data_IF_274425150142
#
_entry.id   IF_274425150142
#
_cell.length_a   1.000
_cell.length_b   1.000
_cell.length_c   1.000
_cell.angle_alpha   90.00
_cell.angle_beta   90.00
_cell.angle_gamma   90.00
#
_symmetry.space_group_name_H-M   'P 1'
#
loop_
_entity.id
_entity.type
_entity.pdbx_description
1 polymer ?
#
# COMPACT_ATOMS: atom_id res chain seq x y z
N UNK A 1 -11.30 57.72 -15.29
CA UNK A 1 -10.84 56.78 -16.12
C UNK A 1 -9.63 56.32 -15.96
N UNK A 2 -9.82 55.01 -15.55
CA UNK A 2 -8.83 53.79 -15.69
C UNK A 2 -7.42 54.12 -14.77
N UNK A 3 -7.34 53.55 -13.68
CA UNK A 3 -7.37 51.79 -13.60
C UNK A 3 -5.54 51.36 -13.57
N UNK A 4 -4.77 50.86 -12.72
CA UNK A 4 -4.05 49.44 -12.72
C UNK A 4 -3.79 48.86 -10.68
N UNK A 5 -3.54 48.07 -10.86
CA UNK A 5 -2.34 47.56 -9.33
C UNK A 5 -1.43 46.92 -9.62
N UNK A 6 -0.96 46.82 -8.73
CA UNK A 6 0.43 45.44 -7.74
C UNK A 6 0.52 45.57 -6.72
N UNK A 7 0.47 44.10 -5.91
CA UNK A 7 0.99 43.75 -5.12
C UNK A 7 2.27 43.61 -4.50
N UNK A 8 2.56 44.06 -3.36
CA UNK A 8 3.49 44.43 -2.65
C UNK A 8 4.40 42.62 -2.85
N UNK A 9 5.80 42.41 -3.28
CA UNK A 9 6.95 41.91 -2.65
C UNK A 9 7.01 40.69 -1.63
N UNK A 10 7.61 39.92 -2.36
CA UNK A 10 8.94 39.00 -1.68
C UNK A 10 9.77 38.02 -1.17
N UNK A 11 10.36 37.70 -1.76
CA UNK A 11 10.83 35.75 -1.37
C UNK A 11 11.68 35.65 -0.59
N UNK A 12 12.14 34.64 -0.03
CA UNK A 12 13.01 33.82 0.09
C UNK A 12 14.26 33.88 1.20
N UNK A 13 14.04 32.70 2.21
CA UNK A 13 15.62 32.16 2.32
C UNK A 13 16.27 32.17 3.90
N UNK A 14 16.02 31.67 4.54
CA UNK A 14 17.02 30.87 5.91
C UNK A 14 18.39 32.00 6.08
N UNK A 15 18.48 31.67 7.33
CA UNK A 15 19.90 31.58 8.15
C UNK A 15 19.44 30.88 9.28
N UNK A 16 20.62 29.88 9.64
CA UNK A 16 20.70 28.93 11.04
C UNK A 16 21.61 30.14 11.97
N UNK A 17 21.55 29.90 13.07
CA UNK A 17 21.83 30.51 14.09
C UNK A 17 22.76 29.32 15.21
N UNK A 18 23.97 28.93 15.76
CA UNK A 18 24.78 28.39 16.67
C UNK A 18 24.87 29.13 17.74
N UNK A 19 25.93 29.00 18.93
CA UNK A 19 26.39 29.69 19.46
C UNK A 19 25.80 30.12 20.36
N UNK A 20 25.89 30.65 21.86
CA UNK A 20 26.78 29.53 23.02
C UNK A 20 26.76 30.09 24.49
N UNK A 21 26.84 29.09 25.45
CA UNK A 21 27.10 29.41 26.99
C UNK A 21 26.49 30.51 27.86
N UNK A 22 25.95 30.57 28.97
CA UNK A 22 25.70 30.87 30.45
C UNK A 22 26.26 32.03 30.74
N UNK A 23 25.07 32.30 31.84
CA UNK A 23 25.58 32.80 33.05
C UNK A 23 24.20 32.90 33.68
N UNK A 24 24.18 32.98 35.05
CA UNK A 24 22.76 32.13 35.98
C UNK A 24 21.97 33.16 36.51
N UNK A 25 20.42 33.35 36.26
CA UNK A 25 19.78 34.43 37.28
C UNK A 25 18.50 33.60 37.74
N UNK A 26 18.40 33.51 38.50
CA UNK A 26 17.41 32.66 39.51
C UNK A 26 16.28 32.83 39.27
N UNK A 27 15.41 32.64 38.76
CA UNK A 27 13.97 33.84 38.22
C UNK A 27 12.49 32.54 38.55
N UNK A 28 11.97 32.54 39.65
CA UNK A 28 10.89 31.48 39.36
C UNK A 28 9.95 32.07 38.81
N UNK A 29 9.79 31.49 37.33
CA UNK A 29 8.54 32.15 36.42
C UNK A 29 7.88 30.85 35.98
N UNK A 30 6.44 30.55 36.69
CA UNK A 30 5.76 30.00 36.38
C UNK A 30 5.40 29.95 34.91
N UNK A 31 5.82 28.77 34.42
CA UNK A 31 5.69 28.82 32.85
C UNK A 31 4.31 28.51 32.57
N UNK A 32 3.61 29.39 32.01
CA UNK A 32 1.93 29.00 31.99
C UNK A 32 1.97 27.57 31.07
N UNK A 33 0.61 26.98 31.53
CA UNK A 33 0.56 25.21 30.90
C UNK A 33 -0.21 25.86 29.20
N UNK A 34 0.29 27.02 28.59
CA UNK A 34 -0.32 26.97 27.52
C UNK A 34 0.89 26.52 25.63
N UNK A 35 2.02 26.02 26.84
CA UNK A 35 3.10 25.08 25.36
C UNK A 35 2.75 23.29 25.74
N UNK A 36 0.93 23.28 25.09
CA UNK A 36 0.13 21.95 25.55
C UNK A 36 -0.06 21.72 24.36
N UNK A 37 -0.22 22.58 22.71
CA UNK A 37 -0.57 22.36 21.70
C UNK A 37 0.56 22.27 20.39
N UNK A 38 1.90 21.43 20.35
CA UNK A 38 2.66 20.78 19.44
C UNK A 38 3.38 19.42 19.78
N UNK A 39 2.83 18.54 19.99
CA UNK A 39 2.90 17.24 18.83
C UNK A 39 1.84 16.21 18.88
N UNK A 40 0.49 16.75 18.40
CA UNK A 40 -0.37 15.73 18.07
C UNK A 40 -0.47 15.99 16.73
N UNK A 41 0.65 15.62 16.20
CA UNK A 41 0.61 15.20 14.35
C UNK A 41 -0.13 14.65 14.31
N UNK A 42 -1.40 14.91 13.48
CA UNK A 42 -2.59 13.81 12.98
C UNK A 42 -1.63 12.46 12.44
N UNK A 43 -1.42 11.38 12.74
CA UNK A 43 -1.42 10.27 11.96
C UNK A 43 -2.78 10.24 11.67
N UNK A 44 -3.24 10.33 10.85
CA UNK A 44 -4.93 9.83 10.02
C UNK A 44 -4.10 8.53 9.21
N UNK A 45 -3.92 7.63 10.02
CA UNK A 45 -3.39 6.06 9.07
C UNK A 45 -4.29 6.41 8.39
N UNK A 46 -4.45 6.34 6.80
CA UNK A 46 -5.26 6.10 6.20
C UNK A 46 -5.69 4.81 6.10
N UNK A 47 -6.40 4.34 6.69
CA UNK A 47 -7.10 3.17 6.93
C UNK A 47 -7.98 2.75 5.75
N UNK A 48 -7.13 1.44 5.37
CA UNK A 48 -7.23 0.53 4.12
C UNK A 48 -8.90 0.04 4.38
N UNK A 49 -9.55 0.52 3.77
CA UNK A 49 -11.11 0.33 4.53
C UNK A 49 -11.21 -1.54 3.37
N UNK A 50 -11.22 -2.14 4.01
CA UNK A 50 -11.36 -3.53 3.06
C UNK A 50 -12.60 -4.54 4.13
N UNK A 51 -13.18 -5.18 3.66
CA UNK A 51 -13.91 -6.16 4.12
C UNK A 51 -13.12 -6.93 5.07
N UNK A 52 -13.62 -7.17 6.41
CA UNK A 52 -12.74 -8.41 7.25
C UNK A 52 -12.75 -9.18 6.68
N UNK A 53 -14.05 -10.10 6.48
CA UNK A 53 -14.21 -11.00 5.54
C UNK A 53 -13.64 -11.46 4.08
N UNK A 54 -12.68 -10.45 3.89
CA UNK A 54 -12.06 -10.29 2.53
C UNK A 54 -10.71 -10.24 2.89
N UNK A 55 -10.21 -10.03 4.27
CA UNK A 55 -8.78 -10.53 4.92
C UNK A 55 -7.86 -11.90 5.14
N UNK A 56 -7.65 -12.24 4.40
CA UNK A 56 -6.65 -13.45 4.20
C UNK A 56 -5.52 -13.36 5.51
N UNK A 57 -5.00 -14.55 6.30
CA UNK A 57 -4.11 -14.04 7.45
C UNK A 57 -2.80 -14.99 6.91
N UNK A 58 -1.55 -14.84 7.59
CA UNK A 58 -0.49 -15.56 7.40
C UNK A 58 -0.54 -17.03 7.70
N UNK A 59 -1.86 -17.63 8.62
CA UNK A 59 -1.51 -18.98 8.86
C UNK A 59 -2.67 -19.35 7.16
N UNK A 60 -3.36 -18.59 7.27
CA UNK A 60 -4.15 -19.55 6.21
C UNK A 60 -3.59 -19.19 4.45
N UNK A 61 -2.49 -18.24 4.69
CA UNK A 61 -1.97 -18.42 2.88
C UNK A 61 -0.70 -19.59 3.49
N UNK A 62 -0.26 -20.03 4.39
CA UNK A 62 0.45 -21.30 4.43
C UNK A 62 -0.46 -22.12 4.05
N UNK A 63 -1.72 -22.54 4.27
CA UNK A 63 -2.04 -23.82 3.60
C UNK A 63 -2.86 -23.38 2.09
N UNK A 64 -2.86 -22.07 1.86
CA UNK A 64 -3.21 -22.04 0.44
C UNK A 64 -2.33 -22.12 -0.60
N UNK A 65 -0.80 -21.43 -0.24
CA UNK A 65 0.05 -22.08 -1.37
C UNK A 65 0.54 -23.56 -1.65
N UNK A 66 -0.47 -24.30 -1.44
CA UNK A 66 -0.76 -25.71 -1.43
C UNK A 66 -2.00 -25.96 -2.44
N UNK A 67 -2.49 -25.22 -2.38
CA UNK A 67 -4.07 -25.12 -2.92
C UNK A 67 -3.89 -24.77 -4.30
N UNK A 68 -3.61 -25.71 -5.68
CA UNK A 68 -3.71 -25.00 -6.91
C UNK A 68 -4.81 -24.36 -7.67
N UNK A 69 -5.93 -24.27 -7.15
CA UNK A 69 -6.81 -24.19 -7.71
C UNK A 69 -7.24 -22.93 -6.91
N UNK A 70 -6.79 -22.48 -5.94
CA UNK A 70 -6.81 -20.68 -5.63
C UNK A 70 -5.71 -19.94 -6.32
N UNK A 71 -6.24 -18.99 -6.66
CA UNK A 71 -4.87 -17.65 -7.00
C UNK A 71 -4.46 -16.52 -6.71
N UNK A 72 -3.00 -16.82 -6.24
CA UNK A 72 -2.33 -15.50 -5.29
C UNK A 72 -1.79 -15.09 -6.49
N UNK A 73 -1.93 -13.62 -6.88
CA UNK A 73 -1.83 -12.82 -7.78
C UNK A 73 -0.64 -11.71 -7.37
N UNK A 74 0.48 -11.45 -7.02
CA UNK A 74 1.45 -10.53 -6.81
C UNK A 74 0.82 -9.17 -7.86
N UNK A 75 0.53 -8.36 -6.97
CA UNK A 75 0.31 -7.12 -7.69
C UNK A 75 1.59 -5.93 -7.68
N UNK A 76 2.94 -6.42 -7.39
CA UNK A 76 4.11 -5.50 -7.62
C UNK A 76 4.38 -5.32 -8.68
N UNK A 77 5.79 -4.31 -9.07
CA UNK A 77 6.19 -4.55 -10.00
C UNK A 77 7.41 -5.63 -10.10
N UNK A 78 7.39 -6.37 -11.36
CA UNK A 78 8.77 -6.99 -12.25
C UNK A 78 9.53 -7.25 -10.99
N UNK A 79 10.24 -5.83 -11.10
CA UNK A 79 11.35 -5.48 -10.16
C UNK A 79 11.35 -5.93 -9.12
N UNK A 80 10.60 -5.74 -8.25
CA UNK A 80 10.65 -5.58 -6.97
C UNK A 80 10.65 -7.13 -6.45
N UNK A 81 9.84 -7.96 -7.39
CA UNK A 81 9.23 -10.07 -7.13
C UNK A 81 10.67 -10.29 -7.64
N UNK A 82 11.67 -9.66 -8.92
CA UNK A 82 12.87 -10.44 -9.02
C UNK A 82 13.92 -10.08 -7.99
N UNK A 83 14.00 -8.69 -7.39
CA UNK A 83 15.07 -8.75 -6.24
C UNK A 83 15.01 -9.37 -5.27
N UNK A 84 13.33 -9.53 -4.78
CA UNK A 84 13.22 -10.01 -3.41
C UNK A 84 12.66 -11.09 -3.01
N UNK A 85 12.07 -11.73 -4.44
CA UNK A 85 11.46 -12.89 -4.31
C UNK A 85 10.02 -12.85 -4.03
N UNK A 86 9.21 -14.00 -4.40
CA UNK A 86 7.60 -13.73 -4.18
C UNK A 86 7.18 -14.98 -3.37
N UNK A 87 5.74 -15.12 -3.21
CA UNK A 87 4.96 -15.80 -2.38
C UNK A 87 5.15 -17.27 -3.18
N UNK A 88 5.21 -18.47 -2.84
CA UNK A 88 5.35 -19.52 -3.39
C UNK A 88 3.89 -19.48 -4.06
N UNK A 89 3.67 -20.28 -5.40
CA UNK A 89 2.65 -20.69 -6.24
C UNK A 89 2.02 -19.42 -6.82
N UNK A 90 2.11 -18.15 -6.67
CA UNK A 90 2.20 -16.95 -7.15
C UNK A 90 2.26 -16.57 -8.43
N UNK A 91 1.40 -16.11 -9.29
CA UNK A 91 1.26 -15.10 -9.80
C UNK A 91 1.71 -13.62 -10.04
N UNK A 92 2.53 -12.89 -11.11
CA UNK A 92 3.04 -11.33 -11.42
C UNK A 92 1.94 -10.65 -12.05
N UNK A 93 1.16 -10.08 -11.66
CA UNK A 93 0.10 -9.26 -12.71
C UNK A 93 0.28 -7.80 -11.91
N UNK A 94 1.03 -7.06 -12.20
CA UNK A 94 1.06 -5.62 -11.99
C UNK A 94 -0.32 -5.09 -11.91
N UNK A 95 -0.23 -4.15 -10.75
CA UNK A 95 -1.88 -3.68 -10.53
C UNK A 95 -2.00 -2.64 -11.47
N UNK A 96 -1.44 -2.41 -12.66
CA UNK A 96 -1.47 -1.38 -13.78
C UNK A 96 -2.52 -2.36 -14.21
N UNK A 97 -2.24 -3.91 -14.68
CA UNK A 97 -2.65 -4.62 -15.92
C UNK A 97 -3.24 -5.81 -15.11
N UNK A 98 -3.85 -4.97 -13.94
CA UNK A 98 -4.88 -5.99 -13.03
C UNK A 98 -6.15 -6.14 -14.25
N UNK A 99 -6.76 -5.05 -14.35
CA UNK A 99 -7.78 -4.93 -14.54
C UNK A 99 -7.92 -5.71 -16.25
N UNK A 100 -7.12 -5.05 -17.04
CA UNK A 100 -7.39 -5.62 -18.55
C UNK A 100 -6.85 -7.20 -18.43
N UNK A 101 -6.35 -7.45 -17.40
CA UNK A 101 -5.54 -9.42 -17.99
C UNK A 101 -7.14 -10.08 -17.56
N UNK A 102 -7.55 -9.13 -16.42
CA UNK A 102 -8.89 -10.40 -15.77
C UNK A 102 -10.20 -10.05 -16.81
N UNK A 103 -10.01 -8.60 -17.11
CA UNK A 103 -11.45 -8.46 -18.24
C UNK A 103 -11.24 -8.87 -19.64
N UNK A 104 -10.25 -9.05 -20.10
CA UNK A 104 -10.10 -9.13 -21.42
C UNK A 104 -8.87 -9.85 -21.98
N UNK A 105 -7.96 -10.65 -21.78
CA UNK A 105 -7.69 -11.19 -21.59
C UNK A 105 -7.68 -12.87 -22.17
N UNK A 106 -7.72 -13.03 -23.22
CA UNK A 106 -7.68 -14.28 -23.58
C UNK A 106 -7.40 -15.80 -23.01
N UNK A 107 -7.86 -16.89 -22.49
CA UNK A 107 -7.92 -18.03 -21.84
C UNK A 107 -6.17 -18.41 -21.98
N UNK A 108 -6.37 -18.49 -23.97
CA UNK A 108 -4.80 -19.03 -24.22
C UNK A 108 -3.56 -17.94 -24.06
N UNK A 109 -3.74 -16.64 -23.65
CA UNK A 109 -2.83 -16.09 -23.90
C UNK A 109 -2.06 -15.60 -22.52
N UNK A 110 -3.35 -16.12 -21.54
CA UNK A 110 -3.29 -15.79 -20.26
C UNK A 110 -2.20 -17.20 -19.63
N UNK A 111 -2.82 -18.33 -20.41
CA UNK A 111 -2.55 -19.58 -20.11
C UNK A 111 -0.82 -19.56 -20.42
N UNK A 112 -0.55 -19.11 -21.71
CA UNK A 112 0.54 -18.71 -22.29
C UNK A 112 1.75 -17.62 -21.41
N UNK A 113 1.34 -17.02 -20.68
CA UNK A 113 2.15 -16.11 -19.81
C UNK A 113 2.10 -16.30 -18.52
N UNK A 114 1.09 -16.68 -17.74
CA UNK A 114 1.78 -17.20 -16.88
C UNK A 114 1.36 -18.71 -15.95
N UNK A 115 1.60 -19.51 -17.49
CA UNK A 115 1.59 -20.94 -16.90
C UNK A 115 0.22 -21.24 -16.35
N UNK A 116 -0.55 -21.07 -16.14
CA UNK A 116 -1.88 -21.47 -15.42
C UNK A 116 -3.35 -21.02 -16.15
N UNK A 117 -4.24 -21.81 -15.87
CA UNK A 117 -5.89 -21.72 -16.58
C UNK A 117 -6.03 -20.23 -15.89
N UNK A 118 -6.56 -19.39 -16.96
CA UNK A 118 -7.06 -18.02 -16.65
C UNK A 118 -8.67 -18.35 -15.81
N UNK A 119 -8.60 -17.45 -14.13
CA UNK A 119 -9.68 -17.80 -13.28
C UNK A 119 -10.69 -17.25 -13.93
N UNK A 120 -11.96 -18.30 -13.80
CA UNK A 120 -13.51 -18.25 -13.69
C UNK A 120 -13.98 -16.66 -12.21
N UNK A 121 -14.96 -16.48 -12.63
CA UNK A 121 -15.25 -15.19 -11.48
C UNK A 121 -15.53 -16.15 -10.50
N UNK A 122 -15.66 -17.32 -10.16
CA UNK A 122 -16.26 -18.14 -8.93
C UNK A 122 -14.79 -18.33 -8.49
N UNK A 123 -13.56 -18.48 -9.15
CA UNK A 123 -12.40 -18.75 -8.51
C UNK A 123 -12.03 -17.98 -7.03
N UNK A 124 -11.25 -18.38 -5.86
CA UNK A 124 -10.65 -17.95 -4.85
C UNK A 124 -9.67 -16.91 -5.39
N UNK A 125 -9.53 -15.90 -5.83
CA UNK A 125 -8.35 -14.74 -6.20
C UNK A 125 -7.86 -14.15 -4.58
N UNK A 126 -6.47 -14.70 -4.48
CA UNK A 126 -5.76 -13.37 -3.58
C UNK A 126 -4.73 -12.75 -3.92
N UNK A 127 -4.85 -11.44 -3.51
CA UNK A 127 -4.02 -10.22 -3.60
C UNK A 127 -3.14 -10.32 -2.75
N UNK A 128 -1.69 -9.57 -3.08
CA UNK A 128 -1.06 -9.27 -2.13
C UNK A 128 -0.03 -8.45 -2.81
N UNK A 129 0.99 -7.25 -2.01
CA UNK A 129 1.73 -6.68 -2.89
C UNK A 129 3.20 -6.12 -1.87
N UNK A 130 3.42 -5.20 -1.60
CA UNK A 130 4.40 -4.86 -0.73
C UNK A 130 4.18 -4.71 0.60
N UNK A 131 2.70 -4.22 0.66
CA UNK A 131 2.49 -3.29 2.31
C UNK A 131 0.88 -3.63 2.45
N UNK A 132 0.07 -4.29 1.77
CA UNK A 132 -1.47 -3.67 1.50
C UNK A 132 -2.22 -3.37 0.50
N UNK A 133 -1.83 -1.55 0.43
CA UNK A 133 -2.33 -0.76 -0.73
C UNK A 133 -2.82 -1.32 -1.67
N UNK A 134 -1.68 -1.69 -2.59
CA UNK A 134 -1.81 -1.98 -3.86
C UNK A 134 -2.77 -3.15 -3.89
N UNK A 135 -2.69 -4.15 -2.58
CA UNK A 135 -3.26 -5.23 -3.09
C UNK A 135 -5.11 -4.81 -2.79
N UNK A 136 -5.23 -4.24 -1.93
CA UNK A 136 -6.89 -3.94 -1.55
C UNK A 136 -7.05 -3.11 -2.97
N UNK A 137 -6.56 -2.12 -3.58
CA UNK A 137 -7.20 -1.65 -4.84
C UNK A 137 -7.22 -2.73 -6.01
N UNK A 138 -6.60 -3.64 -6.21
CA UNK A 138 -6.17 -4.98 -6.90
C UNK A 138 -8.04 -5.60 -6.53
N UNK A 139 -8.21 -5.77 -5.19
CA UNK A 139 -9.52 -6.27 -4.57
C UNK A 139 -10.75 -5.72 -5.21
N UNK A 140 -10.37 -4.46 -5.00
CA UNK A 140 -11.52 -3.34 -5.64
C UNK A 140 -11.70 -4.22 -7.30
N UNK A 141 -10.89 -4.09 -7.52
CA UNK A 141 -10.98 -4.07 -9.50
C UNK A 141 -11.51 -5.29 -9.62
N UNK A 142 -11.12 -5.96 -9.20
CA UNK A 142 -11.62 -8.15 -9.50
C UNK A 142 -13.17 -7.70 -8.89
N UNK A 143 -13.49 -7.36 -7.58
CA UNK A 143 -14.90 -7.76 -7.15
C UNK A 143 -16.10 -6.85 -8.50
N UNK A 144 -15.41 -5.72 -8.92
CA UNK A 144 -15.94 -4.52 -10.10
C UNK A 144 -16.28 -5.85 -11.37
N UNK A 145 -15.41 -6.29 -11.71
CA UNK A 145 -15.16 -7.41 -12.66
C UNK A 145 -16.07 -8.68 -12.42
N UNK A 146 -16.76 -8.93 -10.95
CA UNK A 146 -17.48 -10.14 -10.42
C UNK A 146 -16.83 -10.85 -10.51
N UNK A 147 -15.55 -11.01 -9.88
CA UNK A 147 -14.51 -11.86 -8.90
C UNK A 147 -14.88 -12.10 -7.65
N UNK A 148 -16.31 -12.49 -7.44
CA UNK A 148 -16.99 -12.24 -6.04
C UNK A 148 -16.42 -13.07 -4.90
N UNK A 149 -15.50 -13.75 -4.87
CA UNK A 149 -14.69 -14.50 -3.75
C UNK A 149 -12.74 -14.11 -3.78
N UNK A 150 -13.21 -13.19 -4.91
CA UNK A 150 -11.47 -12.11 -4.22
C UNK A 150 -11.24 -12.21 -2.82
N UNK A 151 -10.15 -12.20 -2.24
CA UNK A 151 -9.91 -11.62 -1.00
C UNK A 151 -8.23 -10.81 -1.52
N UNK A 152 -7.88 -10.21 -0.33
CA UNK A 152 -6.43 -9.38 -0.01
C UNK A 152 -5.69 -9.98 1.23
N UNK A 153 -4.21 -10.55 1.28
CA UNK A 153 -3.29 -10.58 1.74
C UNK A 153 -2.89 -9.15 2.69
N UNK A 154 -3.53 -8.68 3.33
CA UNK A 154 -2.84 -6.95 3.54
C UNK A 154 -1.44 -6.78 4.44
N UNK A 155 -1.05 -7.84 5.13
CA UNK A 155 0.51 -8.34 5.78
C UNK A 155 1.33 -7.92 4.09
N UNK A 156 1.14 -8.99 3.44
CA UNK A 156 1.51 -8.90 1.91
C UNK A 156 2.86 -9.36 2.13
N UNK A 157 4.02 -9.21 1.40
CA UNK A 157 5.19 -9.44 0.86
C UNK A 157 6.27 -8.57 2.54
N UNK A 158 6.15 -7.95 2.64
CA UNK A 158 6.55 -7.22 3.93
C UNK A 158 6.31 -8.48 5.16
N UNK A 159 5.18 -8.86 5.65
CA UNK A 159 4.45 -9.71 6.74
C UNK A 159 5.13 -11.23 6.37
N UNK A 160 4.56 -11.70 5.09
CA UNK A 160 5.66 -12.96 4.83
C UNK A 160 6.89 -13.01 4.72
N UNK A 161 7.91 -12.04 4.18
CA UNK A 161 9.09 -12.36 4.11
C UNK A 161 9.42 -11.97 5.64
N UNK A 162 9.47 -11.55 6.65
CA UNK A 162 9.56 -11.12 7.80
C UNK A 162 9.90 -12.25 8.90
N UNK A 163 8.51 -13.74 8.26
CA UNK A 163 8.02 -14.69 9.05
C UNK A 163 8.76 -16.14 8.33
N UNK A 164 9.83 -15.99 7.33
CA UNK A 164 10.31 -16.59 6.79
C UNK A 164 12.02 -17.14 7.15
N UNK A 165 12.28 -16.37 8.17
CA UNK A 165 14.04 -16.08 8.62
C UNK A 165 13.91 -17.32 9.85
#
# INVERSE_FOLDING_TARGET
MFALRAVIKYRHTSVKILNSARQGLHTNYHLPQVLKARFLSSEKKNKIMVDPKRVVSYDDMLKVIHQPEKVIIDVRNPDEVHNTGKIPSSINIPLGNVQNVLASMSEEEFKRQYQRSKPSSSDELIFYCQSGRRSSEALDKALKLGYSNSKTYLGSWNDWSSRQK
#
